data_IF_585141696100
#
_entry.id   IF_585141696100
#
_cell.length_a   1.000
_cell.length_b   1.000
_cell.length_c   1.000
_cell.angle_alpha   90.00
_cell.angle_beta   90.00
_cell.angle_gamma   90.00
#
_symmetry.space_group_name_H-M   'P 1'
#
loop_
_entity.id
_entity.type
_entity.pdbx_description
1 polymer ?
#
# COMPACT_ATOMS: atom_id res chain seq x y z
N UNK A 1 24.52 -50.16 61.95
CA UNK A 1 24.18 -48.57 61.83
C UNK A 1 24.79 -48.82 60.43
N UNK A 2 23.04 -48.67 59.76
CA UNK A 2 23.50 -48.22 58.37
C UNK A 2 22.01 -47.36 57.70
N UNK A 3 21.91 -46.34 57.84
CA UNK A 3 20.59 -45.33 56.96
C UNK A 3 20.52 -46.04 56.07
N UNK A 4 18.99 -45.84 55.28
CA UNK A 4 18.02 -46.06 54.06
C UNK A 4 17.89 -44.51 54.23
N UNK A 5 17.81 -43.52 53.27
CA UNK A 5 17.65 -42.33 53.44
C UNK A 5 16.64 -42.46 52.01
N UNK A 6 15.15 -42.53 52.31
CA UNK A 6 13.91 -42.32 51.66
C UNK A 6 13.79 -41.21 50.94
N UNK A 7 14.06 -40.40 50.20
CA UNK A 7 13.69 -39.14 49.75
C UNK A 7 11.89 -39.03 49.54
N UNK A 8 11.39 -38.00 50.65
CA UNK A 8 10.05 -37.82 49.79
C UNK A 8 9.97 -36.72 48.98
N UNK A 9 9.72 -36.65 48.21
CA UNK A 9 8.98 -36.15 47.19
C UNK A 9 8.24 -35.51 47.09
N UNK A 10 8.17 -34.16 47.44
CA UNK A 10 6.94 -33.39 48.11
C UNK A 10 6.61 -32.72 46.84
N UNK A 11 5.56 -32.98 46.28
CA UNK A 11 4.99 -32.64 45.11
C UNK A 11 4.30 -31.36 45.75
N UNK A 12 4.87 -30.44 45.31
CA UNK A 12 4.64 -29.07 45.40
C UNK A 12 3.11 -28.66 44.65
N UNK A 13 1.91 -28.02 45.50
CA UNK A 13 0.40 -28.08 45.31
C UNK A 13 0.49 -27.33 44.27
N UNK A 14 1.44 -26.13 44.28
CA UNK A 14 1.33 -24.82 43.34
C UNK A 14 0.98 -24.94 42.01
N UNK A 15 1.14 -25.89 41.38
CA UNK A 15 0.62 -25.84 39.55
C UNK A 15 -0.52 -26.34 39.67
N UNK A 16 -1.57 -26.94 40.74
CA UNK A 16 -3.12 -27.54 40.38
C UNK A 16 -4.22 -26.48 40.75
N UNK A 17 -3.68 -25.01 41.73
CA UNK A 17 -4.71 -24.05 41.80
C UNK A 17 -4.42 -22.75 41.56
N UNK A 18 -3.22 -22.86 40.19
CA UNK A 18 -3.89 -21.41 39.41
C UNK A 18 -4.33 -21.76 38.00
N UNK A 19 -4.81 -23.15 38.13
CA UNK A 19 -5.79 -23.02 37.00
C UNK A 19 -7.42 -23.65 37.35
N UNK A 20 -7.49 -23.34 39.05
CA UNK A 20 -9.19 -23.12 39.12
C UNK A 20 -9.43 -21.82 39.31
N UNK A 21 -9.09 -20.34 38.90
CA UNK A 21 -9.33 -19.14 39.21
C UNK A 21 -9.61 -18.93 37.96
N UNK A 22 -8.90 -19.53 36.58
CA UNK A 22 -9.46 -19.09 35.12
C UNK A 22 -10.58 -19.05 34.69
N UNK A 23 -11.36 -18.41 33.87
CA UNK A 23 -12.68 -18.62 33.47
C UNK A 23 -12.17 -19.66 32.33
N UNK A 24 -13.13 -20.53 32.28
CA UNK A 24 -13.16 -21.63 31.15
C UNK A 24 -14.59 -21.24 30.06
N UNK A 25 -14.03 -21.41 29.24
CA UNK A 25 -14.56 -20.76 27.90
C UNK A 25 -15.34 -22.62 26.92
N UNK A 26 -16.77 -22.56 26.49
CA UNK A 26 -17.33 -23.50 26.01
C UNK A 26 -17.68 -22.55 24.83
N UNK A 27 -17.17 -22.89 23.27
CA UNK A 27 -17.88 -23.01 22.33
C UNK A 27 -19.43 -23.32 22.23
N UNK A 28 -20.62 -22.66 21.93
CA UNK A 28 -21.76 -22.96 21.51
C UNK A 28 -21.99 -22.73 20.25
N UNK A 29 -21.38 -22.15 19.71
CA UNK A 29 -21.75 -22.10 18.09
C UNK A 29 -20.32 -21.33 17.21
N UNK A 30 -20.27 -21.85 16.17
CA UNK A 30 -19.63 -20.34 15.28
C UNK A 30 -19.72 -20.23 13.86
N UNK A 31 -19.73 -18.82 14.20
CA UNK A 31 -20.24 -17.99 12.80
C UNK A 31 -19.67 -17.80 11.80
N UNK A 32 -20.26 -18.47 10.90
CA UNK A 32 -18.94 -18.21 9.65
C UNK A 32 -19.80 -17.20 8.67
N UNK A 33 -18.83 -16.41 7.94
CA UNK A 33 -19.49 -15.76 6.87
C UNK A 33 -19.14 -15.62 5.41
N UNK A 34 -20.55 -16.13 4.76
CA UNK A 34 -20.81 -16.76 4.04
C UNK A 34 -20.61 -15.56 2.78
N UNK A 35 -21.19 -13.97 2.83
CA UNK A 35 -21.10 -13.18 2.23
C UNK A 35 -20.11 -12.60 1.99
N UNK A 36 -19.88 -11.89 1.18
CA UNK A 36 -18.59 -10.52 0.91
C UNK A 36 -19.15 -9.36 1.98
N UNK A 37 -20.52 -9.03 2.36
CA UNK A 37 -20.88 -8.14 3.27
C UNK A 37 -20.73 -8.64 4.32
N UNK A 38 -20.75 -9.74 4.88
CA UNK A 38 -20.49 -10.09 6.59
C UNK A 38 -21.84 -10.01 6.77
N UNK A 39 -23.25 -9.88 6.42
CA UNK A 39 -24.15 -9.32 6.43
C UNK A 39 -24.83 -10.76 7.66
N UNK A 40 -24.66 -11.72 7.09
CA UNK A 40 -25.15 -12.88 8.04
C UNK A 40 -24.66 -13.06 9.57
N UNK A 41 -23.41 -12.52 9.64
CA UNK A 41 -22.90 -12.63 11.04
C UNK A 41 -22.99 -10.72 11.49
N UNK A 42 -23.28 -9.61 10.94
CA UNK A 42 -23.64 -8.55 11.40
C UNK A 42 -24.72 -8.57 12.49
N UNK A 43 -23.92 -7.41 13.47
CA UNK A 43 -25.05 -7.32 14.91
C UNK A 43 -24.48 -6.01 15.00
N UNK A 44 -25.37 -5.35 15.82
CA UNK A 44 -25.12 -3.75 16.72
C UNK A 44 -25.34 -3.62 17.76
N UNK A 45 -25.01 -2.59 18.26
CA UNK A 45 -25.72 -2.60 19.96
C UNK A 45 -27.21 -2.38 20.34
N UNK A 46 -27.80 -2.72 21.03
CA UNK A 46 -29.40 -2.83 21.34
C UNK A 46 -29.13 -1.32 22.12
N UNK A 47 -30.08 -0.48 21.59
CA UNK A 47 -30.47 0.41 22.28
C UNK A 47 -30.83 0.99 23.61
N UNK A 48 -30.01 1.71 24.20
CA UNK A 48 -30.17 1.90 25.94
C UNK A 48 -29.54 0.55 26.21
N UNK A 49 -28.30 -0.32 25.75
CA UNK A 49 -27.83 -1.10 26.78
C UNK A 49 -26.85 -0.62 27.52
N UNK A 50 -26.65 -1.43 28.90
CA UNK A 50 -25.39 -1.01 30.09
C UNK A 50 -23.93 -1.82 29.37
N UNK A 51 -24.15 -2.58 28.84
CA UNK A 51 -23.09 -3.70 28.84
C UNK A 51 -22.01 -3.20 28.05
N UNK A 52 -20.99 -4.16 28.56
CA UNK A 52 -19.38 -3.61 28.45
C UNK A 52 -18.89 -4.55 27.17
N UNK A 53 -18.09 -4.17 25.87
CA UNK A 53 -17.17 -5.43 25.57
C UNK A 53 -15.76 -5.15 26.26
N UNK A 54 -15.50 -6.91 27.06
CA UNK A 54 -14.13 -7.12 27.15
C UNK A 54 -13.21 -7.36 25.91
N UNK A 55 -12.93 -6.50 25.68
CA UNK A 55 -11.76 -6.19 24.72
C UNK A 55 -10.38 -7.13 25.08
N UNK A 56 -10.23 -8.14 24.06
CA UNK A 56 -9.28 -9.38 23.90
C UNK A 56 -9.23 -9.60 22.58
N UNK A 57 -7.72 -9.35 21.95
CA UNK A 57 -7.45 -9.81 20.76
C UNK A 57 -7.09 -11.26 20.56
N UNK A 58 -6.59 -11.77 21.72
CA UNK A 58 -6.32 -13.13 21.40
C UNK A 58 -7.08 -14.64 21.36
N UNK A 59 -7.95 -14.56 21.28
CA UNK A 59 -8.59 -15.43 22.04
C UNK A 59 -10.60 -15.89 20.97
N UNK A 60 -10.18 -15.67 19.99
CA UNK A 60 -11.39 -16.51 19.32
C UNK A 60 -11.79 -17.89 19.37
N UNK A 61 -10.78 -18.41 19.77
CA UNK A 61 -10.94 -20.09 20.00
C UNK A 61 -10.87 -20.45 21.68
N UNK A 62 -10.51 -19.14 22.45
CA UNK A 62 -9.71 -19.67 23.90
C UNK A 62 -10.35 -21.00 24.50
N UNK A 63 -9.54 -21.57 25.15
CA UNK A 63 -10.69 -22.33 25.85
C UNK A 63 -10.74 -22.28 27.90
N UNK A 64 -9.75 -21.14 28.04
CA UNK A 64 -9.30 -21.00 29.07
C UNK A 64 -9.26 -19.38 29.18
N UNK A 65 -9.38 -18.57 29.76
CA UNK A 65 -9.10 -17.16 29.97
C UNK A 65 -8.60 -16.52 31.61
N UNK A 66 -7.44 -15.98 31.41
CA UNK A 66 -7.19 -15.03 33.01
C UNK A 66 -8.31 -14.09 33.25
N UNK A 67 -8.20 -14.10 34.71
CA UNK A 67 -8.86 -12.81 35.13
C UNK A 67 -8.54 -11.88 35.03
N UNK A 68 -7.12 -11.42 35.21
CA UNK A 68 -6.64 -10.53 34.21
C UNK A 68 -6.42 -9.99 32.86
N UNK A 69 -7.16 -10.70 32.27
CA UNK A 69 -7.76 -10.08 30.88
C UNK A 69 -8.84 -9.78 31.01
N UNK A 70 -9.90 -10.10 31.18
CA UNK A 70 -11.38 -9.84 32.16
C UNK A 70 -11.43 -8.50 33.42
N UNK A 71 -10.87 -7.17 32.27
CA UNK A 71 -10.50 -6.29 33.04
C UNK A 71 -12.21 -5.23 33.57
N UNK A 72 -12.13 -4.92 34.43
CA UNK A 72 -13.52 -3.97 34.95
C UNK A 72 -13.35 -3.02 34.35
N UNK A 73 -12.33 -2.62 33.40
CA UNK A 73 -12.78 -1.06 32.69
C UNK A 73 -12.65 -1.67 30.99
N UNK A 74 -13.68 -2.11 30.03
CA UNK A 74 -13.86 -3.08 28.86
C UNK A 74 -14.47 -1.75 28.39
N UNK A 75 -14.65 -1.72 27.19
CA UNK A 75 -15.68 -0.41 26.76
C UNK A 75 -17.20 -0.98 26.27
N UNK A 76 -17.81 1.06 27.09
CA UNK A 76 -19.34 0.03 26.98
C UNK A 76 -20.11 0.13 25.49
N UNK A 77 -20.27 -0.72 24.81
CA UNK A 77 -20.35 -0.39 23.61
C UNK A 77 -22.11 0.66 23.16
N UNK A 78 -22.68 1.12 23.95
CA UNK A 78 -23.12 1.97 23.74
C UNK A 78 -22.55 3.26 23.23
N UNK A 79 -21.58 3.56 23.52
CA UNK A 79 -20.55 4.41 22.91
C UNK A 79 -20.14 4.36 21.64
N UNK A 80 -20.41 3.08 20.86
CA UNK A 80 -20.07 2.32 19.74
C UNK A 80 -21.45 2.43 18.81
N UNK A 81 -22.42 3.34 18.94
CA UNK A 81 -23.72 3.33 18.07
C UNK A 81 -23.72 2.95 16.86
N UNK A 82 -23.16 3.45 16.54
CA UNK A 82 -22.47 3.36 14.87
C UNK A 82 -21.53 2.43 13.89
N UNK A 83 -21.32 1.34 15.49
CA UNK A 83 -19.89 0.19 14.79
C UNK A 83 -20.80 -1.05 14.78
N UNK A 84 -20.73 -1.24 13.87
CA UNK A 84 -21.19 -2.92 13.08
C UNK A 84 -20.12 -4.18 13.81
N UNK A 85 -20.96 -4.56 14.28
CA UNK A 85 -20.15 -5.70 15.92
C UNK A 85 -20.05 -7.13 14.88
N UNK A 86 -19.07 -7.64 14.20
CA UNK A 86 -19.13 -9.23 13.67
C UNK A 86 -18.80 -10.03 14.16
N UNK A 87 -19.65 -11.14 14.35
CA UNK A 87 -20.30 -12.11 15.39
C UNK A 87 -19.06 -13.01 14.34
N UNK A 88 -18.31 -14.05 15.70
CA UNK A 88 -17.30 -14.51 15.24
C UNK A 88 -17.62 -16.03 15.76
N UNK A 89 -18.40 -15.89 17.30
CA UNK A 89 -18.53 -17.85 18.11
C UNK A 89 -19.85 -16.78 18.96
N UNK A 90 -20.28 -17.79 19.37
CA UNK A 90 -21.05 -17.91 20.53
C UNK A 90 -20.74 -18.61 21.70
N UNK A 91 -20.48 -18.31 22.72
CA UNK A 91 -19.24 -18.81 23.49
C UNK A 91 -20.51 -18.74 24.95
N UNK A 92 -20.41 -19.81 26.19
CA UNK A 92 -20.58 -19.61 27.26
C UNK A 92 -19.36 -19.77 28.14
N UNK A 93 -19.28 -18.88 29.19
CA UNK A 93 -18.32 -18.23 29.87
C UNK A 93 -18.36 -19.01 31.61
N UNK A 94 -17.84 -19.41 32.27
CA UNK A 94 -18.11 -19.86 33.65
C UNK A 94 -17.04 -19.48 34.30
N UNK A 95 -17.24 -19.07 35.93
CA UNK A 95 -16.08 -18.57 36.64
C UNK A 95 -16.88 -18.89 38.12
N UNK A 96 -16.27 -19.49 38.89
CA UNK A 96 -16.74 -20.10 40.16
C UNK A 96 -18.69 -20.22 40.18
N UNK A 97 -18.75 -21.16 39.81
CA UNK A 97 -20.21 -21.76 39.60
C UNK A 97 -21.33 -21.02 38.91
N UNK A 98 -21.13 -19.16 38.46
CA UNK A 98 -21.77 -18.28 37.38
C UNK A 98 -21.02 -18.60 36.44
N UNK A 99 -21.83 -18.62 35.40
CA UNK A 99 -21.90 -18.51 34.05
C UNK A 99 -22.81 -17.51 32.87
N UNK A 100 -22.15 -17.21 32.34
CA UNK A 100 -23.19 -16.13 31.10
C UNK A 100 -22.75 -16.23 29.88
N UNK A 101 -23.77 -16.23 28.79
CA UNK A 101 -23.15 -16.54 26.93
C UNK A 101 -23.05 -15.33 26.75
N UNK A 102 -22.06 -14.87 25.65
CA UNK A 102 -21.04 -14.18 25.31
C UNK A 102 -21.11 -14.11 23.74
N UNK A 103 -21.09 -13.21 22.80
CA UNK A 103 -20.75 -13.14 21.43
C UNK A 103 -19.28 -12.95 21.49
N UNK A 104 -18.32 -13.67 21.00
CA UNK A 104 -17.06 -13.10 20.40
C UNK A 104 -17.21 -12.30 19.24
N UNK A 105 -16.89 -10.69 19.46
CA UNK A 105 -17.25 -9.76 18.13
C UNK A 105 -15.62 -9.33 18.10
N UNK A 106 -15.81 -8.94 16.59
CA UNK A 106 -14.92 -8.15 15.86
C UNK A 106 -15.22 -6.45 15.19
N UNK A 107 -14.92 -5.30 15.25
CA UNK A 107 -14.82 -4.56 14.53
C UNK A 107 -14.33 -4.73 12.98
N UNK A 108 -14.67 -5.29 12.29
CA UNK A 108 -14.03 -5.93 11.13
C UNK A 108 -13.06 -4.61 10.10
N UNK A 109 -13.78 -3.23 10.28
CA UNK A 109 -12.55 -2.25 9.89
C UNK A 109 -11.75 -1.70 10.98
N UNK A 110 -12.10 -1.80 11.88
CA UNK A 110 -11.09 -0.99 13.56
C UNK A 110 -10.52 -2.58 14.04
N UNK A 111 -9.76 -2.30 15.04
CA UNK A 111 -9.06 -3.16 16.37
C UNK A 111 -9.28 -3.57 17.40
N UNK A 112 -10.66 -3.24 17.22
CA UNK A 112 -11.29 -3.99 18.56
C UNK A 112 -12.02 -5.16 18.32
N UNK A 113 -12.29 -5.99 18.97
CA UNK A 113 -12.12 -7.33 19.09
C UNK A 113 -12.55 -7.71 20.96
N UNK A 114 -13.60 -8.62 21.38
CA UNK A 114 -13.99 -8.99 22.39
C UNK A 114 -14.80 -9.89 22.64
N UNK A 115 -14.88 -10.17 24.18
CA UNK A 115 -16.74 -10.39 24.62
C UNK A 115 -17.49 -9.86 24.51
N UNK A 116 -18.82 -10.03 24.45
CA UNK A 116 -19.78 -8.95 24.75
C UNK A 116 -21.02 -9.74 25.53
N UNK A 117 -21.80 -9.56 26.22
CA UNK A 117 -22.76 -10.58 26.32
C UNK A 117 -24.02 -10.68 25.02
N UNK A 118 -24.92 -11.71 24.87
CA UNK A 118 -25.55 -11.94 23.80
C UNK A 118 -26.48 -11.11 23.77
N UNK A 119 -27.47 -10.93 24.94
CA UNK A 119 -28.37 -9.91 25.35
C UNK A 119 -28.21 -8.13 24.58
N UNK A 120 -27.17 -8.05 24.72
CA UNK A 120 -26.66 -6.53 24.19
C UNK A 120 -26.37 -6.18 23.10
N UNK A 121 -26.58 -6.96 21.90
CA UNK A 121 -26.23 -7.33 20.56
C UNK A 121 -27.78 -7.51 19.73
N UNK A 122 -28.26 -6.90 18.83
CA UNK A 122 -29.31 -7.56 17.63
C UNK A 122 -28.83 -7.07 16.43
N UNK A 123 -29.30 -8.16 15.53
CA UNK A 123 -28.66 -8.84 14.30
C UNK A 123 -28.89 -7.54 13.31
N UNK A 124 -28.08 -7.60 12.56
CA UNK A 124 -27.95 -6.72 11.50
C UNK A 124 -27.43 -5.65 11.14
N UNK A 125 -27.02 -4.85 10.33
CA UNK A 125 -25.60 -3.92 10.26
C UNK A 125 -26.08 -2.35 11.45
N UNK A 126 -25.21 -1.38 12.24
CA UNK A 126 -25.87 -0.44 12.79
C UNK A 126 -26.52 0.20 11.69
N UNK A 127 -28.11 1.01 12.14
CA UNK A 127 -28.48 1.90 11.31
C UNK A 127 -28.03 3.08 11.68
N UNK A 128 -26.93 3.60 12.38
CA UNK A 128 -26.25 4.79 12.59
C UNK A 128 -25.06 5.09 12.12
N UNK A 129 -24.92 5.99 11.24
CA UNK A 129 -23.23 6.21 10.72
C UNK A 129 -23.45 5.65 9.36
N UNK A 130 -21.71 5.62 9.10
CA UNK A 130 -21.66 4.65 7.28
C UNK A 130 -21.39 3.47 8.19
N UNK A 131 -21.99 2.56 7.34
CA UNK A 131 -21.76 0.97 7.20
C UNK A 131 -21.29 0.27 5.88
N UNK A 132 -20.44 0.01 5.99
CA UNK A 132 -19.90 -1.02 4.73
C UNK A 132 -20.78 -2.35 4.65
N UNK A 133 -21.42 -2.23 3.84
CA UNK A 133 -22.45 -3.21 3.44
C UNK A 133 -22.05 -4.45 2.64
N UNK A 134 -20.61 -3.92 1.77
CA UNK A 134 -19.69 -5.08 0.47
C UNK A 134 -18.99 -4.48 0.73
N UNK A 135 -17.86 -5.60 0.64
CA UNK A 135 -16.44 -5.48 -0.21
C UNK A 135 -16.41 -6.30 -1.33
N UNK A 136 -15.51 -6.41 -2.28
CA UNK A 136 -15.10 -6.92 -2.95
C UNK A 136 -13.62 -6.65 -3.15
N UNK A 137 -12.80 -7.35 -2.85
CA UNK A 137 -11.36 -7.07 -2.83
C UNK A 137 -10.86 -7.20 -4.28
N UNK A 138 -10.07 -6.52 -4.95
CA UNK A 138 -10.09 -6.18 -6.48
C UNK A 138 -8.43 -7.70 -6.94
N UNK A 139 -7.86 -7.90 -5.73
CA UNK A 139 -6.72 -9.07 -6.10
C UNK A 139 -5.65 -8.58 -7.11
N UNK A 140 -5.49 -7.73 -7.53
CA UNK A 140 -4.63 -7.20 -9.15
C UNK A 140 -3.64 -5.40 -8.48
N UNK A 141 -2.82 -5.19 -9.22
CA UNK A 141 -2.38 -4.30 -9.34
C UNK A 141 -2.26 -3.33 -10.16
N UNK A 142 -3.40 -2.77 -10.96
CA UNK A 142 -3.65 -1.87 -11.83
C UNK A 142 -3.82 -0.47 -11.30
N UNK A 143 -3.12 0.10 -11.94
CA UNK A 143 -3.20 1.81 -11.48
C UNK A 143 -4.29 2.40 -12.09
N UNK A 144 -4.62 3.39 -10.94
CA UNK A 144 -5.88 4.06 -10.45
C UNK A 144 -5.77 5.72 -10.46
N UNK A 145 -6.48 6.31 -11.03
CA UNK A 145 -6.67 7.87 -11.10
C UNK A 145 -7.51 8.85 -10.98
N UNK A 146 -7.44 9.88 -10.29
CA UNK A 146 -8.85 11.06 -10.39
C UNK A 146 -9.21 11.28 -11.86
N UNK A 147 -10.44 11.32 -12.52
CA UNK A 147 -10.74 11.67 -13.58
C UNK A 147 -10.28 12.71 -14.12
N UNK A 148 -10.01 13.61 -15.23
CA UNK A 148 -10.12 14.57 -15.60
C UNK A 148 -11.83 15.79 -14.93
N UNK A 149 -12.64 15.18 -15.10
CA UNK A 149 -13.84 15.76 -14.62
C UNK A 149 -13.72 16.74 -13.17
N UNK A 150 -13.12 15.65 -12.32
CA UNK A 150 -12.97 15.63 -10.48
C UNK A 150 -11.67 16.70 -10.37
N UNK A 151 -10.86 16.66 -11.29
CA UNK A 151 -9.28 17.16 -11.32
C UNK A 151 -8.82 18.19 -9.85
N UNK A 152 -9.98 19.01 -10.23
CA UNK A 152 -10.10 20.59 -9.49
C UNK A 152 -11.25 20.72 -8.25
N UNK A 153 -12.02 19.31 -8.42
CA UNK A 153 -12.83 19.36 -7.28
C UNK A 153 -12.52 18.72 -6.24
N UNK A 154 -13.45 19.11 -4.89
CA UNK A 154 -12.69 17.99 -3.76
C UNK A 154 -13.34 17.13 -3.56
N UNK A 155 -12.03 15.79 -3.86
CA UNK A 155 -13.11 14.91 -4.19
C UNK A 155 -12.48 14.25 -3.01
N UNK A 156 -13.06 13.85 -1.49
CA UNK A 156 -12.03 13.63 -0.31
C UNK A 156 -12.12 11.98 -0.28
N UNK A 157 -11.04 11.56 -0.06
CA UNK A 157 -10.79 10.82 0.76
C UNK A 157 -10.87 10.32 2.21
N UNK A 158 -11.70 9.11 2.67
CA UNK A 158 -12.17 9.13 4.35
C UNK A 158 -12.07 8.01 4.90
N UNK A 159 -12.12 8.49 6.27
CA UNK A 159 -11.76 6.91 6.54
C UNK A 159 -12.77 5.91 7.19
N UNK A 160 -12.97 4.55 7.37
CA UNK A 160 -13.99 3.68 7.72
C UNK A 160 -14.89 4.21 7.95
N UNK A 161 -15.55 4.87 9.19
CA UNK A 161 -16.52 5.76 9.57
C UNK A 161 -16.78 6.81 8.78
N UNK A 162 -16.09 7.66 7.81
CA UNK A 162 -16.78 8.74 7.34
C UNK A 162 -16.74 9.90 8.26
N UNK A 163 -16.08 9.48 9.21
CA UNK A 163 -16.29 10.77 10.22
C UNK A 163 -14.68 11.47 9.76
N UNK A 164 -13.31 11.64 8.90
CA UNK A 164 -12.19 12.21 8.83
C UNK A 164 -12.10 12.12 7.24
N UNK A 165 -11.94 13.63 6.88
CA UNK A 165 -11.10 13.50 6.11
C UNK A 165 -10.01 13.25 5.91
N UNK A 166 -9.30 12.17 4.92
CA UNK A 166 -7.62 11.55 5.62
C UNK A 166 -7.18 12.38 4.36
N UNK A 167 -7.51 12.51 3.09
CA UNK A 167 -6.84 13.60 2.12
C UNK A 167 -8.06 14.33 1.51
N UNK A 168 -7.65 14.83 0.58
CA UNK A 168 -8.39 15.51 -0.86
C UNK A 168 -7.57 15.36 -2.01
N UNK A 169 -8.33 14.81 -3.10
CA UNK A 169 -7.26 14.20 -4.20
C UNK A 169 -6.69 15.18 -4.91
N UNK A 170 -7.44 16.19 -4.83
CA UNK A 170 -6.94 17.73 -5.98
C UNK A 170 -5.77 17.92 -5.50
N UNK A 171 -5.28 17.58 -4.35
CA UNK A 171 -3.74 17.77 -3.55
C UNK A 171 -2.45 16.80 -3.76
N UNK A 172 -3.26 16.08 -4.88
CA UNK A 172 -2.69 14.90 -5.66
C UNK A 172 -2.73 14.44 -7.10
N UNK A 173 -2.57 15.55 -7.66
CA UNK A 173 -3.11 15.81 -9.00
C UNK A 173 -2.23 14.85 -10.39
N UNK A 174 -1.24 14.05 -9.91
CA UNK A 174 -0.46 13.26 -10.24
C UNK A 174 0.00 11.88 -10.08
N UNK A 175 -0.75 11.62 -8.63
CA UNK A 175 -0.85 10.15 -8.10
C UNK A 175 -1.22 9.25 -8.89
N UNK A 176 -0.96 7.96 -9.25
CA UNK A 176 -1.07 6.73 -9.55
C UNK A 176 -1.76 6.24 -8.02
N UNK A 177 -2.81 5.85 -7.63
CA UNK A 177 -3.18 4.83 -6.88
C UNK A 177 -3.66 3.77 -7.27
N UNK A 178 -3.68 2.67 -6.11
CA UNK A 178 -3.70 1.25 -6.16
C UNK A 178 -4.80 1.14 -5.62
N UNK A 179 -5.86 0.38 -6.34
CA UNK A 179 -7.48 -0.02 -6.01
C UNK A 179 -7.03 -1.51 -5.37
N UNK A 180 -6.96 -1.54 -4.40
CA UNK A 180 -7.40 -2.84 -3.35
C UNK A 180 -9.08 -3.46 -3.45
N UNK A 181 -9.93 -2.59 -2.95
CA UNK A 181 -11.18 -3.13 -3.29
C UNK A 181 -12.37 -1.88 -3.45
N UNK A 182 -13.48 -2.84 -4.56
CA UNK A 182 -14.96 -1.86 -4.29
C UNK A 182 -15.93 -2.22 -3.51
N UNK A 183 -16.25 -1.39 -2.90
CA UNK A 183 -16.74 -1.04 -1.67
C UNK A 183 -18.66 -0.50 -1.84
N UNK A 184 -19.42 -1.54 -1.34
CA UNK A 184 -20.79 -0.10 -0.78
C UNK A 184 -20.66 0.35 0.30
N UNK A 185 -20.96 1.36 0.56
CA UNK A 185 -21.00 2.22 1.99
C UNK A 185 -22.92 2.08 2.27
N UNK A 186 -23.07 2.24 2.99
CA UNK A 186 -24.46 2.58 3.32
C UNK A 186 -24.69 3.75 4.40
N UNK A 187 -25.99 4.79 4.33
CA UNK A 187 -25.94 5.34 5.52
C UNK A 187 -27.69 6.28 5.20
N UNK A 188 -28.53 6.17 6.15
CA UNK A 188 -29.19 6.11 6.27
C UNK A 188 -30.39 5.61 5.26
N UNK A 189 -30.18 4.49 5.15
CA UNK A 189 -30.75 3.73 3.80
C UNK A 189 -30.85 4.17 2.51
N UNK A 190 -29.54 4.44 2.02
CA UNK A 190 -29.01 4.79 0.90
C UNK A 190 -27.77 4.15 0.75
N UNK A 191 -27.40 3.68 -0.59
CA UNK A 191 -26.41 2.86 -0.84
C UNK A 191 -25.64 4.24 -1.95
N UNK A 192 -24.27 4.19 -2.10
CA UNK A 192 -22.97 4.51 -2.40
C UNK A 192 -22.27 3.93 -2.89
N UNK A 193 -21.60 3.50 -3.90
CA UNK A 193 -20.41 3.19 -4.12
C UNK A 193 -19.10 3.84 -4.14
N UNK A 194 -17.88 2.82 -3.20
CA UNK A 194 -16.56 3.57 -3.05
C UNK A 194 -15.81 2.67 -3.59
N UNK A 195 -14.74 3.11 -3.76
CA UNK A 195 -13.26 2.56 -3.80
C UNK A 195 -12.32 2.51 -2.81
N UNK A 196 -11.70 1.77 -2.59
CA UNK A 196 -10.31 1.78 -1.57
C UNK A 196 -9.05 2.17 -2.04
N UNK A 197 -8.25 2.69 -2.12
CA UNK A 197 -7.15 3.35 -2.55
C UNK A 197 -6.15 3.59 -1.79
N UNK A 198 -4.93 3.19 -2.30
CA UNK A 198 -3.23 3.40 -1.31
C UNK A 198 -2.91 3.77 -2.88
N UNK A 199 -1.73 5.19 -2.38
CA UNK A 199 -1.02 5.57 -3.24
C UNK A 199 -0.47 6.95 -2.19
N UNK A 200 0.34 7.68 -3.14
CA UNK A 200 1.36 8.95 -3.38
C UNK A 200 1.65 9.38 -4.28
N UNK A 201 2.55 10.57 -4.23
CA UNK A 201 3.20 11.16 -5.15
C UNK A 201 4.42 10.89 -4.67
N UNK A 202 5.01 10.24 -5.94
CA UNK A 202 6.16 9.42 -6.37
C UNK A 202 7.38 10.35 -5.75
N UNK A 203 8.51 9.72 -5.08
CA UNK A 203 9.42 10.56 -4.36
C UNK A 203 9.03 11.94 -3.50
N UNK A 204 7.75 11.60 -2.78
CA UNK A 204 7.57 12.27 -1.58
C UNK A 204 6.94 11.66 -0.47
N UNK A 205 6.55 12.22 1.04
CA UNK A 205 6.24 11.49 2.35
C UNK A 205 4.83 11.53 2.16
N UNK A 206 4.33 12.21 1.05
CA UNK A 206 2.30 12.05 0.81
C UNK A 206 2.35 10.45 0.56
N UNK A 207 2.37 9.60 1.38
CA UNK A 207 1.46 8.36 1.48
C UNK A 207 -0.23 8.85 1.98
N UNK A 208 -1.39 7.95 0.95
CA UNK A 208 -2.21 8.34 1.49
C UNK A 208 -2.95 6.88 1.23
N UNK A 209 -4.22 6.69 2.14
CA UNK A 209 -5.37 5.08 1.98
C UNK A 209 -6.52 5.80 2.40
N UNK A 210 -7.09 4.94 2.14
CA UNK A 210 -8.96 5.11 2.44
C UNK A 210 -9.76 5.28 1.05
N UNK A 211 -11.10 5.83 1.47
CA UNK A 211 -12.20 5.51 0.74
C UNK A 211 -12.42 6.48 -0.09
N UNK A 212 -12.68 6.62 -1.26
CA UNK A 212 -12.96 7.29 -1.87
C UNK A 212 -14.52 7.06 -3.00
N UNK A 213 -15.09 8.36 -3.43
CA UNK A 213 -16.31 8.00 -4.28
C UNK A 213 -15.97 7.35 -5.69
N UNK A 214 -16.56 5.93 -6.21
CA UNK A 214 -16.15 5.29 -7.43
C UNK A 214 -15.97 6.25 -8.54
N UNK A 215 -17.03 6.91 -8.68
CA UNK A 215 -17.42 7.74 -9.34
C UNK A 215 -16.51 8.79 -10.21
N UNK A 216 -15.64 9.10 -9.24
CA UNK A 216 -14.58 10.15 -9.50
C UNK A 216 -12.87 9.30 -10.07
N UNK A 217 -13.02 8.18 -9.86
CA UNK A 217 -11.62 7.47 -10.28
C UNK A 217 -12.04 6.58 -11.58
N UNK A 218 -10.82 6.49 -12.20
CA UNK A 218 -10.53 5.34 -13.28
C UNK A 218 -9.78 4.85 -13.55
N UNK A 219 -9.40 3.80 -13.78
CA UNK A 219 -8.45 2.69 -14.26
C UNK A 219 -7.61 3.45 -15.35
N UNK A 220 -5.84 2.89 -15.11
CA UNK A 220 -5.01 3.66 -16.19
C UNK A 220 -4.10 4.56 -15.51
N UNK A 221 -2.95 4.21 -15.96
CA UNK A 221 -1.83 5.76 -15.75
C UNK A 221 -2.79 6.58 -15.67
N UNK A 222 -2.25 7.76 -15.11
CA UNK A 222 -2.53 9.00 -14.93
C UNK A 222 -1.12 9.99 -15.82
N UNK A 223 -1.47 10.47 -16.94
CA UNK A 223 -0.60 11.25 -17.64
C UNK A 223 -0.36 12.72 -16.84
N UNK A 224 -0.85 13.51 -16.26
CA UNK A 224 -0.46 14.36 -15.46
C UNK A 224 0.57 13.64 -13.82
N UNK A 225 1.82 14.69 -14.47
CA UNK A 225 3.04 14.34 -13.15
C UNK A 225 3.08 15.41 -12.25
N UNK A 226 2.31 16.35 -12.42
CA UNK A 226 2.20 17.11 -11.34
C UNK A 226 2.85 16.67 -9.39
N UNK A 227 3.65 17.31 -8.96
CA UNK A 227 3.94 17.11 -7.77
C UNK A 227 4.54 15.97 -7.70
N UNK A 228 5.04 15.00 -8.71
CA UNK A 228 5.91 14.03 -8.65
C UNK A 228 6.97 14.37 -8.52
N UNK A 229 8.24 13.80 -7.69
CA UNK A 229 9.33 14.09 -7.94
C UNK A 229 9.99 13.03 -8.75
N UNK A 230 9.28 11.98 -9.33
CA UNK A 230 9.76 10.98 -10.31
C UNK A 230 8.68 10.19 -10.82
N UNK A 231 8.91 9.77 -11.98
CA UNK A 231 7.97 9.02 -12.40
C UNK A 231 8.70 7.14 -13.16
N UNK A 232 7.68 6.17 -12.33
CA UNK A 232 8.55 4.88 -12.90
C UNK A 232 8.05 4.98 -14.49
N UNK A 233 9.04 4.46 -15.19
CA UNK A 233 9.09 4.12 -16.98
C UNK A 233 7.95 3.59 -17.32
N UNK A 234 6.62 2.95 -16.24
CA UNK A 234 5.79 1.78 -16.57
C UNK A 234 4.82 3.09 -16.71
N UNK A 235 4.85 4.01 -16.00
CA UNK A 235 3.55 5.13 -15.67
C UNK A 235 3.15 5.78 -16.53
N UNK A 236 4.57 5.77 -17.49
CA UNK A 236 3.95 6.95 -18.92
C UNK A 236 3.08 6.53 -19.53
N UNK A 237 2.10 7.04 -20.43
CA UNK A 237 1.00 6.23 -21.16
C UNK A 237 1.35 6.36 -22.92
N UNK A 238 2.38 7.34 -23.46
CA UNK A 238 2.83 7.30 -24.44
C UNK A 238 4.19 8.35 -24.56
N UNK A 239 4.47 8.38 -25.65
CA UNK A 239 5.97 9.31 -26.31
C UNK A 239 5.54 10.64 -25.92
N UNK A 240 4.18 11.10 -26.06
CA UNK A 240 4.35 12.91 -26.33
C UNK A 240 4.15 12.87 -24.21
N UNK A 241 3.43 12.16 -23.83
CA UNK A 241 3.40 12.11 -22.16
C UNK A 241 4.87 12.72 -21.71
N UNK A 242 5.48 11.22 -22.16
CA UNK A 242 7.12 10.83 -21.58
C UNK A 242 8.10 11.93 -22.13
N UNK A 243 7.50 12.61 -23.31
CA UNK A 243 8.66 13.42 -23.41
C UNK A 243 8.33 15.21 -23.01
N UNK A 244 6.63 15.20 -22.80
CA UNK A 244 6.39 16.46 -21.72
C UNK A 244 7.25 16.17 -20.68
N UNK A 245 6.83 15.16 -20.07
CA UNK A 245 7.77 14.79 -18.64
C UNK A 245 9.46 15.40 -18.73
N UNK A 246 10.37 15.02 -19.53
CA UNK A 246 11.62 15.15 -19.79
C UNK A 246 11.88 16.59 -20.21
N UNK A 247 11.00 17.42 -20.64
CA UNK A 247 10.95 18.74 -20.27
C UNK A 247 10.57 19.19 -19.14
N UNK A 248 9.46 19.38 -18.66
CA UNK A 248 8.90 20.43 -17.46
C UNK A 248 9.11 19.55 -15.89
N UNK A 249 9.41 18.28 -15.92
CA UNK A 249 9.42 17.63 -15.28
C UNK A 249 10.74 18.49 -13.87
N UNK A 250 10.40 18.55 -12.60
CA UNK A 250 11.11 19.47 -11.54
C UNK A 250 12.86 18.86 -11.40
N UNK A 251 12.71 17.36 -11.56
CA UNK A 251 13.87 16.35 -11.36
C UNK A 251 15.00 15.99 -12.75
N UNK A 252 14.22 17.02 -13.92
CA UNK A 252 14.93 16.55 -15.03
C UNK A 252 15.96 17.07 -15.64
N UNK A 253 16.63 18.16 -14.98
CA UNK A 253 17.49 19.13 -15.54
C UNK A 253 18.60 17.78 -15.93
N UNK A 254 19.37 17.14 -15.34
CA UNK A 254 20.11 16.27 -15.99
C UNK A 254 19.70 15.19 -17.36
N UNK A 255 18.24 14.73 -16.97
CA UNK A 255 17.92 14.16 -18.75
C UNK A 255 18.00 15.24 -19.42
N UNK A 256 17.44 16.58 -19.41
CA UNK A 256 17.76 17.39 -20.56
C UNK A 256 18.98 17.97 -21.16
N UNK A 257 20.18 17.97 -20.31
CA UNK A 257 21.40 18.29 -20.54
C UNK A 257 21.87 17.07 -21.16
N UNK A 258 21.67 14.97 -20.70
CA UNK A 258 22.07 14.22 -21.79
C UNK A 258 21.63 14.70 -23.08
N UNK A 259 20.06 15.08 -22.85
CA UNK A 259 19.39 15.14 -24.44
C UNK A 259 20.50 16.05 -25.38
N UNK A 260 20.86 16.89 -25.01
CA UNK A 260 21.62 18.23 -25.76
C UNK A 260 22.51 17.50 -26.33
N UNK A 261 23.27 16.35 -25.90
CA UNK A 261 24.33 15.49 -26.52
C UNK A 261 24.28 14.55 -27.38
N UNK A 262 22.94 14.23 -27.96
CA UNK A 262 22.39 13.90 -29.23
C UNK A 262 21.45 14.47 -29.62
N UNK A 263 21.94 15.31 -30.50
CA UNK A 263 20.65 16.74 -30.93
C UNK A 263 19.97 16.07 -32.53
N UNK A 264 20.72 15.05 -32.77
CA UNK A 264 20.10 13.99 -33.97
C UNK A 264 18.97 12.81 -33.42
N UNK A 265 19.08 12.80 -31.86
CA UNK A 265 18.26 10.60 -31.54
C UNK A 265 17.38 11.58 -30.45
N UNK A 266 15.92 11.65 -30.66
CA UNK A 266 14.83 12.18 -29.57
C UNK A 266 14.57 10.92 -28.76
N UNK A 267 14.17 11.01 -27.75
CA UNK A 267 13.93 10.65 -27.09
C UNK A 267 12.61 9.43 -27.23
N UNK A 268 12.38 8.44 -26.94
CA UNK A 268 11.51 7.12 -26.88
C UNK A 268 11.48 6.47 -25.68
N UNK A 269 10.27 6.27 -25.53
CA UNK A 269 9.40 6.06 -24.55
C UNK A 269 9.68 3.78 -24.59
N UNK A 270 9.66 3.57 -25.51
CA UNK A 270 9.97 1.85 -25.28
C UNK A 270 11.37 1.86 -26.01
N UNK A 271 12.15 2.25 -25.85
CA UNK A 271 13.50 2.44 -26.26
C UNK A 271 14.07 2.49 -24.38
N UNK A 272 13.64 3.50 -24.13
CA UNK A 272 13.47 4.11 -22.38
C UNK A 272 13.16 2.92 -21.47
N UNK A 273 11.96 2.53 -22.17
CA UNK A 273 11.58 0.80 -21.30
C UNK A 273 13.07 -0.26 -21.15
N UNK A 274 12.80 -0.68 -22.73
CA UNK A 274 14.32 -1.35 -22.66
C UNK A 274 15.71 -1.09 -21.92
N UNK A 275 15.80 0.77 -21.23
CA UNK A 275 17.20 0.91 -21.65
C UNK A 275 16.80 0.88 -19.90
N UNK A 276 16.11 0.90 -19.02
CA UNK A 276 15.53 -0.04 -17.68
C UNK A 276 15.88 -0.79 -17.31
N UNK A 277 14.44 -1.83 -17.98
CA UNK A 277 14.93 -3.14 -17.85
C UNK A 277 16.35 -4.15 -18.37
N UNK A 278 16.43 -3.53 -19.60
CA UNK A 278 18.13 -4.46 -19.82
C UNK A 278 19.13 -4.08 -19.47
N UNK A 279 19.34 -2.34 -19.30
CA UNK A 279 20.39 -2.09 -19.23
C UNK A 279 20.42 -1.15 -17.54
N UNK A 280 19.70 -1.41 -16.82
CA UNK A 280 19.85 -0.66 -15.11
C UNK A 280 20.63 -1.35 -14.62
N UNK A 281 21.90 -2.41 -15.08
CA UNK A 281 22.34 -3.07 -13.95
C UNK A 281 23.24 -2.72 -12.60
N UNK A 282 22.98 -1.26 -12.59
CA UNK A 282 23.43 -0.80 -11.24
C UNK A 282 23.04 -0.34 -10.32
N UNK A 283 21.66 -0.50 -10.63
CA UNK A 283 20.60 -0.18 -9.68
C UNK A 283 20.33 -1.24 -8.21
N UNK A 284 20.91 -0.75 -7.02
CA UNK A 284 21.06 -1.82 -6.22
C UNK A 284 19.52 -1.32 -5.17
N UNK A 285 18.82 -1.63 -6.15
CA UNK A 285 17.28 -1.12 -5.45
C UNK A 285 16.45 -2.80 -4.97
N UNK A 286 15.71 -2.76 -4.14
CA UNK A 286 15.26 -4.75 -3.51
C UNK A 286 14.27 -5.13 -4.92
N UNK A 287 14.33 -4.22 -6.06
CA UNK A 287 13.48 -4.29 -7.27
C UNK A 287 13.89 -4.78 -8.27
N UNK A 288 15.97 -4.45 -8.05
CA UNK A 288 16.25 -4.65 -9.57
C UNK A 288 16.47 -5.65 -10.54
N UNK A 289 15.80 -6.64 -10.02
CA UNK A 289 15.81 -7.64 -11.01
C UNK A 289 14.69 -8.28 -11.90
N UNK A 290 14.23 -7.22 -12.71
CA UNK A 290 13.44 -6.96 -13.74
C UNK A 290 13.85 -8.23 -14.82
N UNK A 291 12.85 -8.85 -15.47
CA UNK A 291 13.08 -9.95 -16.35
C UNK A 291 13.29 -9.12 -17.58
N UNK A 292 14.64 -8.99 -18.33
CA UNK A 292 14.26 -8.52 -19.39
C UNK A 292 13.34 -8.62 -20.84
N UNK A 293 13.09 -7.38 -21.39
CA UNK A 293 11.95 -6.95 -22.08
C UNK A 293 12.67 -7.23 -23.80
N UNK A 294 11.77 -7.48 -25.24
CA UNK A 294 11.95 -7.68 -26.04
C UNK A 294 12.73 -6.29 -26.35
N UNK A 295 13.51 -6.48 -27.37
CA UNK A 295 14.38 -5.44 -28.31
C UNK A 295 13.31 -5.15 -29.54
N UNK A 296 12.31 -5.92 -30.17
CA UNK A 296 11.78 -5.97 -31.62
C UNK A 296 11.47 -4.72 -31.72
N UNK A 297 11.68 -4.35 -32.65
CA UNK A 297 11.63 -2.57 -33.56
C UNK A 297 12.83 -1.58 -33.24
N UNK A 298 14.13 -2.12 -32.49
CA UNK A 298 15.62 -1.51 -32.51
C UNK A 298 16.25 -2.45 -32.18
N UNK A 299 17.33 -1.76 -33.51
CA UNK A 299 18.67 -2.82 -33.78
C UNK A 299 19.89 -1.71 -33.22
N UNK A 300 21.06 -2.19 -33.41
CA UNK A 300 21.95 -1.52 -33.29
C UNK A 300 22.38 -1.18 -31.70
N UNK A 301 21.85 -1.47 -30.78
CA UNK A 301 21.72 -0.87 -29.30
C UNK A 301 22.64 -0.59 -28.59
N UNK A 302 23.07 0.65 -28.56
CA UNK A 302 24.19 1.11 -27.90
C UNK A 302 24.08 1.52 -26.14
N UNK A 303 24.72 0.63 -25.27
CA UNK A 303 24.37 1.60 -24.17
C UNK A 303 25.99 1.72 -23.70
N UNK A 304 26.13 2.53 -22.07
CA UNK A 304 26.75 3.04 -21.90
C UNK A 304 27.80 2.79 -20.29
N UNK A 305 28.08 1.48 -19.77
CA UNK A 305 28.32 1.38 -18.79
C UNK A 305 28.82 1.61 -17.91
N UNK A 306 29.92 1.88 -18.39
CA UNK A 306 31.40 3.03 -17.95
C UNK A 306 30.62 4.00 -17.38
N UNK A 307 29.96 4.60 -18.01
CA UNK A 307 29.16 5.96 -17.78
C UNK A 307 27.71 6.07 -16.89
N UNK A 308 27.54 4.64 -16.89
CA UNK A 308 26.53 4.10 -16.13
C UNK A 308 26.67 4.03 -14.39
N UNK A 309 27.86 3.26 -14.34
CA UNK A 309 28.65 3.12 -13.19
C UNK A 309 29.61 4.05 -12.59
N UNK A 310 29.85 5.08 -13.48
CA UNK A 310 29.95 6.35 -12.82
C UNK A 310 29.25 6.65 -11.67
N UNK A 311 28.49 7.34 -12.98
CA UNK A 311 26.58 8.27 -12.26
C UNK A 311 26.64 7.25 -11.41
N UNK A 312 25.92 5.90 -10.82
CA UNK A 312 25.94 5.86 -9.68
C UNK A 312 26.84 5.73 -8.44
N UNK A 313 27.84 5.30 -8.87
CA UNK A 313 28.65 5.87 -7.48
C UNK A 313 28.76 7.33 -6.94
N UNK A 314 28.70 7.96 -8.29
CA UNK A 314 28.65 9.50 -7.81
C UNK A 314 26.92 9.86 -7.58
N UNK A 315 26.24 9.14 -6.95
CA UNK A 315 24.75 9.78 -7.41
C UNK A 315 24.48 10.77 -6.49
N UNK A 316 25.46 11.24 -5.54
CA UNK A 316 25.00 13.16 -4.15
C UNK A 316 26.10 13.73 -5.63
N UNK A 317 26.43 13.59 -6.35
CA UNK A 317 27.35 14.94 -7.07
C UNK A 317 26.35 15.33 -7.85
N UNK A 318 26.45 17.03 -8.22
CA UNK A 318 26.00 17.67 -8.80
C UNK A 318 25.77 17.51 -10.25
N UNK A 319 24.35 17.82 -10.87
CA UNK A 319 24.24 17.93 -11.98
C UNK A 319 25.52 18.41 -13.21
N UNK A 320 26.34 19.45 -12.68
CA UNK A 320 27.26 19.95 -13.23
C UNK A 320 28.32 19.11 -13.14
N UNK A 321 28.77 18.53 -12.23
CA UNK A 321 29.78 17.59 -11.93
C UNK A 321 29.47 16.47 -13.18
N UNK A 322 28.31 15.75 -12.86
CA UNK A 322 27.33 14.71 -13.59
C UNK A 322 27.90 14.85 -15.01
N UNK A 323 27.82 15.90 -15.81
CA UNK A 323 27.24 16.34 -17.46
C UNK A 323 29.33 16.43 -17.76
N UNK A 324 29.46 16.87 -16.89
CA UNK A 324 31.00 17.02 -17.09
C UNK A 324 31.57 15.78 -17.30
N UNK A 325 31.73 14.84 -16.87
CA UNK A 325 32.13 13.57 -16.57
C UNK A 325 31.51 12.92 -17.97
N UNK A 326 30.16 13.12 -18.19
CA UNK A 326 29.66 12.58 -19.37
C UNK A 326 30.29 12.59 -20.38
N UNK A 327 30.42 13.78 -20.58
CA UNK A 327 31.19 15.08 -21.62
C UNK A 327 32.66 14.31 -21.95
N UNK A 328 33.13 13.76 -21.16
CA UNK A 328 34.73 13.43 -20.89
C UNK A 328 34.21 11.54 -21.42
N UNK A 329 33.72 10.72 -21.24
CA UNK A 329 33.75 9.36 -21.06
C UNK A 329 32.94 9.28 -22.28
N UNK A 330 31.61 9.91 -23.25
CA UNK A 330 31.47 9.59 -24.55
C UNK A 330 32.12 9.56 -25.77
N UNK A 331 33.26 10.34 -25.58
CA UNK A 331 34.73 10.09 -26.83
C UNK A 331 35.21 8.88 -26.39
N UNK A 332 35.35 8.33 -25.30
CA UNK A 332 36.29 7.03 -24.89
C UNK A 332 35.83 5.78 -25.37
N UNK A 333 33.78 5.60 -25.10
CA UNK A 333 33.28 4.87 -25.66
C UNK A 333 32.84 5.38 -27.11
N UNK A 334 33.82 5.98 -27.78
CA UNK A 334 33.94 6.30 -29.43
C UNK A 334 32.63 6.46 -30.07
N UNK A 335 32.06 7.86 -28.97
CA UNK A 335 30.79 8.71 -29.53
C UNK A 335 31.54 9.86 -29.11
N UNK A 336 32.48 10.58 -29.88
CA UNK A 336 32.57 11.70 -30.04
C UNK A 336 31.98 13.00 -30.70
N UNK A 337 31.56 14.03 -30.27
CA UNK A 337 30.14 14.96 -30.77
C UNK A 337 30.17 15.28 -32.42
N UNK A 338 30.95 14.78 -33.08
CA UNK A 338 30.87 14.72 -34.19
C UNK A 338 30.06 13.63 -34.98
N UNK A 339 30.22 12.35 -34.34
CA UNK A 339 29.58 11.07 -34.50
C UNK A 339 28.10 11.47 -33.65
N UNK A 340 27.88 11.95 -32.51
CA UNK A 340 26.99 12.05 -31.70
C UNK A 340 26.07 12.71 -32.69
N UNK A 341 26.35 14.16 -33.38
CA UNK A 341 25.94 14.94 -34.55
C UNK A 341 25.35 14.28 -35.61
N UNK A 342 25.71 12.90 -36.28
CA UNK A 342 26.27 12.02 -37.73
C UNK A 342 24.67 11.17 -37.13
N UNK A 343 24.30 10.84 -36.15
CA UNK A 343 23.19 9.73 -35.56
C UNK A 343 21.81 10.32 -36.12
N UNK A 344 21.70 10.06 -37.54
CA UNK A 344 20.39 9.84 -37.89
C UNK A 344 19.71 8.55 -38.27
N UNK A 345 18.55 8.25 -37.82
CA UNK A 345 17.16 7.77 -37.87
C UNK A 345 17.75 6.87 -36.24
N UNK A 346 18.39 7.38 -35.30
CA UNK A 346 18.75 6.55 -33.80
C UNK A 346 17.42 6.91 -33.13
N UNK A 347 17.20 6.70 -32.33
CA UNK A 347 16.33 6.81 -30.79
C UNK A 347 17.28 7.03 -29.74
N UNK A 348 16.97 7.76 -28.35
CA UNK A 348 17.75 7.95 -27.36
C UNK A 348 16.75 7.20 -26.28
N UNK A 349 16.84 5.98 -26.03
CA UNK A 349 16.17 5.63 -24.81
C UNK A 349 17.22 6.25 -23.11
N UNK A 350 15.88 6.74 -22.35
CA UNK A 350 16.68 7.40 -20.70
C UNK A 350 15.83 7.30 -20.10
N UNK A 351 16.41 7.09 -19.04
CA UNK A 351 15.45 7.48 -17.37
C UNK A 351 16.60 8.09 -16.60
N UNK A 352 16.43 9.06 -16.01
CA UNK A 352 17.15 9.98 -15.16
C UNK A 352 16.12 9.85 -14.29
N UNK A 353 16.82 9.07 -12.91
CA UNK A 353 16.15 9.35 -11.60
C UNK A 353 17.48 9.87 -10.35
N UNK A 354 17.72 11.24 -10.70
CA UNK A 354 18.69 11.72 -9.76
C UNK A 354 18.44 11.60 -7.87
N UNK A 355 19.20 11.03 -7.30
CA UNK A 355 18.67 9.92 -6.09
C UNK A 355 17.49 11.10 -5.53
N UNK A 356 17.04 10.78 -5.65
CA UNK A 356 15.14 11.44 -5.15
C UNK A 356 14.41 10.65 -3.95
N UNK A 357 14.94 10.92 -2.53
CA UNK A 357 14.08 9.91 -1.48
C UNK A 357 13.02 10.04 -1.62
N UNK A 358 12.82 8.70 -0.90
CA UNK A 358 11.17 8.34 -0.95
C UNK A 358 10.98 8.02 1.10
N UNK A 359 9.61 7.96 0.97
CA UNK A 359 9.45 7.59 2.61
C UNK A 359 8.88 6.47 2.27
N UNK A 360 8.89 5.17 2.99
CA UNK A 360 7.57 3.91 2.48
C UNK A 360 6.74 3.76 3.73
N UNK A 361 5.98 4.60 4.58
CA UNK A 361 6.00 4.80 5.96
C UNK A 361 5.44 3.38 6.34
N UNK A 362 4.63 2.43 5.67
CA UNK A 362 4.08 1.26 6.50
C UNK A 362 5.59 0.01 6.77
N UNK A 363 6.73 0.80 6.42
CA UNK A 363 7.84 -0.21 6.76
C UNK A 363 8.67 1.03 7.49
N UNK A 364 8.58 1.81 8.24
CA UNK A 364 9.81 3.06 8.27
C UNK A 364 10.95 2.91 7.63
N UNK A 365 10.47 2.57 6.27
CA UNK A 365 12.16 2.75 5.09
C UNK A 365 12.31 4.00 4.67
N UNK A 366 13.42 4.43 5.01
CA UNK A 366 13.73 5.64 3.94
C UNK A 366 14.72 5.12 2.72
N UNK A 367 14.17 5.34 1.74
CA UNK A 367 15.07 4.95 0.93
C UNK A 367 15.52 6.45 -0.62
N UNK A 368 16.53 5.80 -1.71
CA UNK A 368 16.60 6.88 -2.41
C UNK A 368 16.43 6.14 -3.44
N UNK A 369 15.27 6.56 -4.68
CA UNK A 369 15.34 5.90 -5.94
C UNK A 369 16.48 6.24 -7.04
N UNK A 370 17.34 6.01 -7.66
CA UNK A 370 18.27 6.00 -8.78
C UNK A 370 17.59 5.49 -9.95
N UNK A 371 17.97 5.63 -11.15
CA UNK A 371 17.68 5.23 -12.15
C UNK A 371 18.64 6.20 -13.15
N UNK A 372 19.46 5.44 -13.68
CA UNK A 372 21.29 6.42 -14.77
C UNK A 372 21.33 5.77 -15.75
N UNK A 373 20.11 5.25 -16.69
CA UNK A 373 20.12 5.04 -18.01
C UNK A 373 20.01 5.39 -18.91
N UNK A 374 20.85 5.29 -19.77
CA UNK A 374 20.36 5.94 -21.37
C UNK A 374 21.16 5.40 -22.40
N UNK A 375 20.21 4.42 -23.47
CA UNK A 375 21.31 3.96 -24.44
C UNK A 375 20.27 4.81 -25.83
N UNK A 376 21.53 4.13 -27.08
CA UNK A 376 21.14 4.33 -28.33
C UNK A 376 20.59 3.37 -29.29
N UNK A 377 19.39 2.87 -30.15
CA UNK A 377 19.07 2.16 -30.47
C UNK A 377 18.82 2.70 -32.26
N UNK A 378 18.92 2.09 -32.91
CA UNK A 378 18.28 2.37 -34.72
C UNK A 378 16.88 1.90 -34.69
N UNK A 379 15.93 2.31 -35.40
CA UNK A 379 14.73 1.88 -35.72
C UNK A 379 14.85 1.28 -36.50
N UNK A 380 14.37 -0.41 -36.39
CA UNK A 380 13.98 -1.14 -37.61
C UNK A 380 13.11 -0.35 -38.65
N UNK A 381 13.92 -0.41 -39.98
CA UNK A 381 12.84 -0.45 -40.88
C UNK A 381 12.01 -1.30 -40.92
N UNK A 382 10.81 -1.20 -41.01
CA UNK A 382 9.62 -2.35 -41.51
C UNK A 382 9.80 -2.13 -42.80
#
# INVERSE_FOLDING_TARGET
MLAFIVLAVVISPDSVQAAQDNYQIKTLKTYRQQSNSGADVAFHAKPGTKATLWVNKESVNAKTLKPTVFHKKGIKISKYKTTTWFVQTKVRIYHHSKSATYYYVNNRYGSIEGYVPTSALTRGFSPYGYQITSIKWYGKYDSFHVKPAYKHQPVYMWNYTHTKKVANLKNYPGANFVKTADIVMRHSGKDAKYVYLVGSLNGTAKSVHGYVPAVAITEGSNPDHTGMNFVPIDDFVNNTDFNQYLQMGKNQKLAREILKLFPNSKPDLALSKIAVYNYDQFNESIDAESDPISTKGYSDIKAFPTIQKWLYANRSASNTVKIAEIKKLLPQAGYTSSKRNALSGYKLGIQIVNNIAFNYPEHDLMGRKNSYTFILGKVDNN
#
